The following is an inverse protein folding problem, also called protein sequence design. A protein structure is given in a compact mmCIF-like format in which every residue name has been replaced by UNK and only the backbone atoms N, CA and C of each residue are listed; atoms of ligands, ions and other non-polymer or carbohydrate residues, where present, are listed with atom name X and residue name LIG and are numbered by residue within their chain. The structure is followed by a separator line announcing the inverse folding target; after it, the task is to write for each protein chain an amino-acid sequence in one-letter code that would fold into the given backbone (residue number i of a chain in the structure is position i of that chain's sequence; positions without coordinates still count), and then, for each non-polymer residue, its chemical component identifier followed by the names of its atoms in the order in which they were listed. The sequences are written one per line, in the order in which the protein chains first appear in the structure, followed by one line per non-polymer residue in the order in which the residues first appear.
data_IF_599670160359
#
_entry.id   IF_599670160359
#
_cell.length_a   1.000
_cell.length_b   1.000
_cell.length_c   1.000
_cell.angle_alpha   90.00
_cell.angle_beta   90.00
_cell.angle_gamma   90.00
#
_symmetry.space_group_name_H-M   'P 1'
#
loop_
_entity.id
_entity.type
_entity.pdbx_description
1 polymer ?
#
# COMPACT_ATOMS: atom_id res chain seq x y z
N UNK A 1 43.80 48.61 37.63
CA UNK A 1 43.96 47.32 37.14
C UNK A 1 43.72 46.41 38.26
N UNK A 2 42.69 45.45 37.14
CA UNK A 2 42.82 43.77 38.31
C UNK A 2 42.35 43.14 36.59
N UNK A 3 42.91 41.56 37.30
CA UNK A 3 43.35 41.19 36.14
C UNK A 3 42.78 40.12 35.71
N UNK A 4 42.15 39.44 34.79
CA UNK A 4 42.39 38.19 34.31
C UNK A 4 40.84 37.44 34.34
N UNK A 5 39.63 37.82 34.19
CA UNK A 5 38.36 36.97 33.70
C UNK A 5 38.79 35.93 32.48
N UNK A 6 39.40 35.14 32.32
CA UNK A 6 39.65 34.20 31.40
C UNK A 6 38.30 33.22 31.37
N UNK A 7 37.38 33.95 30.18
CA UNK A 7 36.62 33.00 30.78
C UNK A 7 36.61 31.77 29.23
N UNK A 8 36.76 30.85 29.87
CA UNK A 8 37.34 29.61 29.69
C UNK A 8 35.69 28.81 29.17
N UNK A 9 34.85 29.66 28.28
CA UNK A 9 33.68 28.94 27.82
C UNK A 9 33.92 27.85 26.61
N UNK A 10 34.95 27.23 26.53
CA UNK A 10 35.63 25.74 25.75
C UNK A 10 34.60 24.93 26.37
N UNK A 11 33.24 24.93 25.63
CA UNK A 11 32.17 23.49 26.21
C UNK A 11 33.27 22.73 25.04
N UNK A 12 33.67 21.81 25.96
CA UNK A 12 34.23 20.34 25.27
C UNK A 12 33.07 19.78 24.80
N UNK A 13 32.59 20.25 23.64
CA UNK A 13 31.54 19.51 23.53
C UNK A 13 31.68 18.19 22.70
N UNK A 14 31.59 16.93 23.55
CA UNK A 14 31.52 15.74 23.31
C UNK A 14 31.33 15.75 21.82
N UNK A 15 32.22 15.12 20.82
CA UNK A 15 32.30 15.03 19.47
C UNK A 15 31.20 14.25 18.73
N UNK A 16 29.89 12.98 19.52
CA UNK A 16 29.63 12.05 19.29
C UNK A 16 28.20 13.10 19.57
N UNK A 17 28.00 13.69 20.68
CA UNK A 17 26.70 15.06 20.92
C UNK A 17 26.44 15.54 19.55
N UNK A 18 27.95 16.80 19.76
CA UNK A 18 27.66 17.53 17.86
C UNK A 18 27.56 16.69 16.84
N UNK A 19 28.01 15.46 16.66
CA UNK A 19 27.12 14.66 15.46
C UNK A 19 25.93 14.52 15.18
N UNK A 20 25.61 13.91 16.43
CA UNK A 20 23.85 13.75 16.66
C UNK A 20 22.76 15.13 16.41
N UNK A 21 23.64 16.65 16.90
CA UNK A 21 22.96 17.94 16.36
C UNK A 21 22.97 17.87 15.07
N UNK A 22 24.30 18.15 15.15
CA UNK A 22 24.27 19.14 13.64
C UNK A 22 24.60 18.10 12.16
N UNK A 23 24.30 16.60 12.05
CA UNK A 23 24.53 15.69 11.10
C UNK A 23 23.24 14.66 11.14
N UNK A 24 23.02 13.98 12.39
CA UNK A 24 21.66 13.17 12.32
C UNK A 24 20.30 13.51 12.90
N UNK A 25 20.48 14.70 13.47
CA UNK A 25 18.87 15.21 13.91
C UNK A 25 18.58 15.97 12.67
N UNK A 26 19.59 17.04 11.89
CA UNK A 26 19.37 17.53 10.52
C UNK A 26 18.89 16.66 9.09
N UNK A 27 19.24 15.62 9.42
CA UNK A 27 18.76 14.38 8.27
C UNK A 27 17.50 14.10 8.68
N UNK A 28 17.43 13.72 9.93
CA UNK A 28 16.01 13.63 10.47
C UNK A 28 15.17 14.34 10.07
N UNK A 29 15.26 15.76 10.28
CA UNK A 29 14.10 16.70 9.70
C UNK A 29 14.14 17.24 8.56
N UNK A 30 15.03 16.82 7.55
CA UNK A 30 15.02 16.69 6.17
C UNK A 30 14.20 15.74 5.99
N UNK A 31 14.42 14.62 5.95
CA UNK A 31 13.63 13.33 5.52
C UNK A 31 12.42 13.50 6.15
N UNK A 32 11.74 14.36 7.28
CA UNK A 32 10.41 14.72 8.43
C UNK A 32 9.83 15.67 7.13
N UNK A 33 10.61 16.32 6.97
CA UNK A 33 10.25 17.66 6.37
C UNK A 33 9.71 17.16 4.28
N UNK A 34 10.38 16.24 4.21
CA UNK A 34 10.74 15.96 2.77
C UNK A 34 9.40 14.93 2.54
N UNK A 35 9.25 14.26 3.62
CA UNK A 35 7.85 13.44 3.92
C UNK A 35 6.74 14.07 4.01
N UNK A 36 6.66 15.05 4.80
CA UNK A 36 5.73 15.71 5.29
C UNK A 36 5.01 16.90 3.92
N UNK A 37 5.75 17.36 3.32
CA UNK A 37 5.90 18.46 1.90
C UNK A 37 5.17 17.28 0.96
N UNK A 38 5.68 15.90 1.02
CA UNK A 38 5.30 14.86 -0.24
C UNK A 38 3.75 14.31 -0.01
N UNK A 39 3.17 14.50 1.26
CA UNK A 39 1.88 13.53 1.34
C UNK A 39 1.16 14.29 2.64
N UNK A 40 1.50 15.60 2.66
CA UNK A 40 0.27 16.16 4.13
C UNK A 40 -1.04 16.53 3.23
N UNK A 41 -0.81 17.02 1.74
CA UNK A 41 -1.47 17.38 0.88
C UNK A 41 -2.98 16.15 0.28
N UNK A 42 -2.40 14.96 0.70
CA UNK A 42 -2.99 13.88 0.06
C UNK A 42 -3.48 13.10 1.74
N UNK A 43 -3.24 13.77 2.28
CA UNK A 43 -3.30 13.03 3.95
C UNK A 43 -4.58 12.39 4.28
N UNK A 44 -5.55 12.73 3.65
CA UNK A 44 -7.60 12.31 3.87
C UNK A 44 -7.16 10.42 3.04
N UNK A 45 -6.81 10.79 1.68
CA UNK A 45 -6.53 9.58 1.20
C UNK A 45 -6.30 8.46 1.17
N UNK A 46 -5.03 8.72 1.92
CA UNK A 46 -3.90 7.69 2.43
C UNK A 46 -4.44 7.30 3.66
N UNK A 47 -5.20 8.47 4.71
CA UNK A 47 -6.21 7.57 5.26
C UNK A 47 -7.25 6.67 5.36
N UNK A 48 -7.70 6.78 3.82
CA UNK A 48 -9.00 5.78 3.50
C UNK A 48 -8.82 4.46 2.74
N UNK A 49 -6.94 5.05 1.92
CA UNK A 49 -6.52 3.78 1.81
C UNK A 49 -6.29 2.80 2.73
N UNK A 50 -5.82 3.37 3.89
CA UNK A 50 -5.46 2.41 5.07
C UNK A 50 -6.27 1.29 5.52
N UNK A 51 -7.72 1.73 5.25
CA UNK A 51 -9.42 0.89 5.67
C UNK A 51 -8.87 -0.31 5.08
N UNK A 52 -8.44 -0.59 3.33
CA UNK A 52 -8.54 -1.17 2.83
C UNK A 52 -6.84 -2.28 3.19
N UNK A 53 -6.26 -2.15 3.65
CA UNK A 53 -5.28 -2.73 4.50
C UNK A 53 -6.19 -4.08 5.37
N UNK A 54 -5.58 -5.49 4.67
CA UNK A 54 -5.88 -6.42 6.10
C UNK A 54 -5.54 -6.31 7.26
N UNK A 55 -4.94 -5.27 8.01
CA UNK A 55 -4.13 -4.96 9.25
C UNK A 55 -5.15 -3.98 9.98
N UNK A 56 -5.96 -3.16 9.02
CA UNK A 56 -7.21 -2.63 9.72
C UNK A 56 -8.20 -3.17 9.99
N UNK A 57 -8.60 -4.61 9.61
CA UNK A 57 -9.70 -5.12 9.17
C UNK A 57 -10.04 -5.29 10.78
N UNK A 58 -9.20 -5.79 11.56
CA UNK A 58 -10.03 -6.30 13.36
C UNK A 58 -10.18 -5.10 13.82
N UNK A 59 -9.54 -4.16 13.44
CA UNK A 59 -10.11 -2.41 14.42
C UNK A 59 -11.56 -1.81 13.43
N UNK A 60 -12.12 -2.23 12.34
CA UNK A 60 -13.43 -1.93 11.76
C UNK A 60 -14.25 -3.08 12.14
N UNK A 61 -13.83 -4.05 12.56
CA UNK A 61 -14.89 -5.45 12.94
C UNK A 61 -15.52 -4.58 14.64
N UNK A 62 -14.28 -4.25 14.93
CA UNK A 62 -14.45 -4.10 16.36
C UNK A 62 -14.99 -2.41 16.52
N UNK A 63 -14.56 -1.68 15.73
CA UNK A 63 -15.00 -0.16 16.29
C UNK A 63 -15.45 0.69 15.20
N UNK A 64 -15.81 0.05 13.79
CA UNK A 64 -16.82 0.27 12.82
C UNK A 64 -15.12 1.39 12.35
N UNK A 65 -16.00 1.77 10.91
CA UNK A 65 -15.22 2.55 10.44
C UNK A 65 -14.78 4.21 10.64
N UNK A 66 -13.70 4.57 10.81
CA UNK A 66 -13.71 6.14 11.45
C UNK A 66 -14.23 6.96 10.51
N UNK A 67 -15.35 7.97 11.11
CA UNK A 67 -15.66 9.52 10.21
C UNK A 67 -15.06 9.94 9.17
N UNK A 68 -15.75 10.02 8.33
CA UNK A 68 -15.25 10.26 6.83
C UNK A 68 -14.25 9.38 6.57
N UNK A 69 -14.15 8.03 6.93
CA UNK A 69 -13.54 7.20 6.39
C UNK A 69 -13.72 7.07 4.76
N UNK A 70 -13.44 6.59 3.80
CA UNK A 70 -13.41 6.20 2.42
C UNK A 70 -14.19 7.66 1.85
N UNK A 71 -14.14 8.77 2.19
CA UNK A 71 -15.01 9.92 1.42
C UNK A 71 -14.24 10.13 0.02
N UNK A 72 -12.97 10.63 0.38
CA UNK A 72 -12.46 11.17 -0.87
C UNK A 72 -11.56 9.81 -1.71
N UNK A 73 -11.65 8.44 -0.68
CA UNK A 73 -11.10 7.91 -1.99
C UNK A 73 -12.99 7.58 -3.19
N UNK A 74 -14.04 7.57 -2.31
CA UNK A 74 -15.29 7.39 -2.82
C UNK A 74 -14.98 8.67 -4.36
N UNK A 75 -14.90 9.34 -3.97
CA UNK A 75 -14.84 10.95 -4.82
C UNK A 75 -13.71 10.23 -5.82
N UNK A 76 -12.76 10.02 -5.64
CA UNK A 76 -11.88 9.56 -6.62
C UNK A 76 -12.86 8.48 -7.51
N UNK A 77 -12.83 7.65 -7.24
CA UNK A 77 -13.69 6.33 -7.93
C UNK A 77 -15.01 6.70 -8.62
N UNK A 78 -16.17 8.20 -7.80
CA UNK A 78 -16.54 8.76 -9.10
C UNK A 78 -16.20 9.27 -10.49
N UNK A 79 -14.86 8.88 -10.38
CA UNK A 79 -14.49 9.91 -11.54
C UNK A 79 -14.68 8.53 -12.70
N UNK A 80 -14.20 7.52 -12.42
CA UNK A 80 -13.86 6.79 -13.21
C UNK A 80 -14.86 5.55 -13.29
N UNK A 81 -16.17 5.84 -12.33
CA UNK A 81 -17.56 5.31 -12.45
C UNK A 81 -18.66 6.09 -11.70
N UNK A 82 -19.06 6.40 -12.22
CA UNK A 82 -20.21 7.37 -11.35
C UNK A 82 -20.99 7.02 -11.03
N UNK A 83 -21.70 5.76 -10.90
CA UNK A 83 -22.59 4.85 -10.10
C UNK A 83 -21.79 4.23 -8.73
N UNK A 84 -20.44 4.31 -8.62
CA UNK A 84 -20.47 3.90 -7.33
C UNK A 84 -20.73 4.91 -6.17
N UNK A 85 -21.41 4.27 -5.09
CA UNK A 85 -22.12 5.02 -4.09
C UNK A 85 -20.85 4.84 -2.19
N UNK A 86 -20.66 5.83 -2.17
CA UNK A 86 -20.25 5.52 -0.24
C UNK A 86 -20.22 4.61 0.49
N UNK A 87 -21.84 4.54 0.70
CA UNK A 87 -22.22 3.18 1.47
C UNK A 87 -21.94 1.71 0.78
N UNK A 88 -22.19 1.74 -1.10
CA UNK A 88 -21.90 0.49 -0.99
C UNK A 88 -20.57 -0.10 -1.19
N UNK A 89 -19.53 1.47 -1.22
CA UNK A 89 -17.88 1.09 -0.78
C UNK A 89 -17.91 0.75 0.71
N UNK A 90 -18.38 1.46 1.28
CA UNK A 90 -18.24 1.02 2.90
C UNK A 90 -18.68 -0.23 3.18
N UNK A 91 -20.31 -0.70 3.01
CA UNK A 91 -21.01 -1.94 3.57
C UNK A 91 -20.14 -2.78 2.72
N UNK A 92 -19.15 -2.88 1.47
CA UNK A 92 -18.42 -3.88 0.53
C UNK A 92 -17.05 -4.42 1.90
N UNK A 93 -17.04 -2.81 2.17
CA UNK A 93 -15.61 -3.31 2.75
C UNK A 93 -15.60 -4.32 3.91
N UNK A 94 -17.04 -3.96 5.03
CA UNK A 94 -17.18 -3.81 6.35
C UNK A 94 -17.56 -5.17 6.30
N UNK A 95 -18.15 -6.39 5.06
CA UNK A 95 -18.54 -7.36 4.89
C UNK A 95 -16.95 -8.36 4.34
N UNK A 96 -16.46 -7.50 3.62
CA UNK A 96 -14.96 -8.22 3.13
C UNK A 96 -14.17 -8.50 4.30
N UNK A 97 -14.24 -7.33 5.32
CA UNK A 97 -13.06 -7.38 6.35
C UNK A 97 -13.36 -8.53 7.43
N UNK A 98 -15.25 -8.70 7.66
CA UNK A 98 -15.57 -9.69 8.57
C UNK A 98 -15.54 -11.04 7.49
N UNK A 99 -15.18 -11.32 6.81
CA UNK A 99 -15.55 -12.43 6.06
C UNK A 99 -13.41 -12.68 5.68
N UNK A 100 -12.84 -11.71 6.02
CA UNK A 100 -11.48 -11.73 5.32
C UNK A 100 -10.70 -13.53 5.44
N UNK A 101 -10.77 -13.91 7.51
CA UNK A 101 -10.17 -14.96 7.49
C UNK A 101 -10.66 -16.21 6.70
N UNK A 102 -11.90 -16.37 6.49
CA UNK A 102 -12.42 -17.49 5.18
C UNK A 102 -12.29 -17.28 4.26
N UNK A 103 -11.95 -15.74 3.61
CA UNK A 103 -11.89 -16.22 2.39
C UNK A 103 -9.94 -16.12 2.03
N UNK A 104 -9.33 -15.58 2.87
CA UNK A 104 -7.23 -15.78 3.11
C UNK A 104 -7.37 -17.22 2.91
N UNK A 105 -8.16 -18.13 3.98
CA UNK A 105 -7.98 -19.82 3.83
C UNK A 105 -8.41 -20.38 2.42
N UNK A 106 -9.65 -20.02 1.68
CA UNK A 106 -9.19 -20.31 0.48
C UNK A 106 -8.12 -19.78 -1.09
N UNK A 107 -7.42 -18.86 -0.56
CA UNK A 107 -5.86 -18.60 -1.15
C UNK A 107 -4.74 -19.72 -0.91
N UNK A 108 -4.90 -19.88 0.50
CA UNK A 108 -3.74 -20.84 0.65
C UNK A 108 -3.95 -22.49 0.59
N UNK A 109 -5.53 -22.47 0.25
CA UNK A 109 -5.67 -24.00 -0.64
C UNK A 109 -5.02 -24.15 -2.09
N UNK A 110 -5.86 -22.60 -2.61
CA UNK A 110 -5.48 -23.05 -3.83
C UNK A 110 -3.68 -22.73 -4.42
N UNK A 111 -3.04 -22.30 -3.87
CA UNK A 111 -1.54 -22.28 -4.05
C UNK A 111 -0.89 -23.47 -3.93
N UNK A 112 -1.67 -24.33 -2.48
CA UNK A 112 -1.41 -25.72 -2.74
C UNK A 112 -1.61 -26.77 -3.92
N UNK A 113 -2.75 -26.54 -4.34
CA UNK A 113 -3.08 -27.22 -6.18
C UNK A 113 -2.44 -26.65 -6.73
N UNK A 114 -2.05 -25.56 -6.92
CA UNK A 114 -1.55 -24.98 -8.48
C UNK A 114 0.24 -25.12 -8.40
N UNK A 115 0.64 -25.56 -7.08
CA UNK A 115 2.33 -25.80 -6.84
C UNK A 115 2.26 -27.43 -7.38
N UNK A 116 1.10 -28.37 -6.60
CA UNK A 116 0.96 -30.24 -7.04
C UNK A 116 1.08 -30.19 -8.40
N UNK A 117 0.23 -28.95 -9.13
CA UNK A 117 -0.02 -29.24 -10.52
C UNK A 117 1.30 -28.94 -11.50
N UNK A 118 2.12 -27.89 -11.15
CA UNK A 118 2.90 -27.32 -11.98
C UNK A 118 4.35 -28.71 -11.64
N UNK A 119 4.31 -28.91 -10.39
CA UNK A 119 5.46 -30.46 -11.05
C UNK A 119 4.69 -31.80 -11.25
N UNK A 120 4.10 -31.71 -12.48
CA UNK A 120 2.88 -32.92 -13.08
C UNK A 120 2.93 -32.62 -14.53
N UNK A 121 3.55 -31.29 -14.91
CA UNK A 121 3.81 -31.07 -16.01
C UNK A 121 5.03 -31.12 -16.69
N UNK A 122 6.17 -32.21 -16.96
CA UNK A 122 7.08 -32.42 -17.89
C UNK A 122 6.00 -33.49 -19.10
N UNK A 123 5.35 -33.06 -20.29
CA UNK A 123 5.82 -33.39 -21.32
C UNK A 123 4.71 -32.03 -21.93
N UNK A 124 5.44 -31.79 -23.29
CA UNK A 124 5.61 -31.04 -24.58
C UNK A 124 3.80 -30.91 -24.47
N UNK A 125 3.25 -29.82 -24.93
CA UNK A 125 2.36 -28.73 -26.37
C UNK A 125 2.20 -27.84 -26.07
N UNK A 126 2.07 -26.97 -27.43
CA UNK A 126 2.35 -25.75 -27.89
C UNK A 126 0.39 -25.55 -27.73
N UNK A 127 0.11 -24.43 -27.09
CA UNK A 127 -1.32 -23.98 -27.40
C UNK A 127 -0.99 -22.47 -26.74
N UNK A 128 -1.01 -21.22 -27.87
CA UNK A 128 -1.13 -20.22 -27.65
C UNK A 128 -2.17 -19.56 -26.77
N UNK A 129 -2.10 -19.51 -25.71
CA UNK A 129 -3.22 -18.97 -25.04
C UNK A 129 -3.01 -17.41 -25.15
N UNK A 130 -3.61 -17.14 -26.14
CA UNK A 130 -3.67 -15.16 -25.91
C UNK A 130 -4.29 -14.51 -24.58
N UNK A 131 -3.74 -14.57 -23.65
CA UNK A 131 -3.94 -13.48 -22.62
C UNK A 131 -3.35 -12.02 -23.02
N UNK A 132 -4.27 -11.18 -23.18
CA UNK A 132 -3.92 -9.72 -23.22
C UNK A 132 -2.95 -9.45 -22.28
N UNK A 133 -1.84 -8.74 -23.28
CA UNK A 133 -0.66 -8.85 -22.76
C UNK A 133 -1.37 -7.50 -20.82
N UNK A 134 -2.03 -6.48 -20.87
CA UNK A 134 -2.35 -5.39 -19.96
C UNK A 134 -2.50 -5.49 -18.18
N UNK A 135 -2.20 -6.61 -17.96
CA UNK A 135 -2.61 -7.30 -16.93
C UNK A 135 -0.91 -7.85 -15.97
N UNK A 136 -0.20 -6.12 -15.69
CA UNK A 136 0.84 -6.35 -14.92
C UNK A 136 -0.03 -6.85 -13.83
N UNK A 137 0.32 -8.05 -13.22
CA UNK A 137 -0.58 -8.46 -12.14
C UNK A 137 0.24 -8.72 -11.03
N UNK A 138 0.43 -7.80 -10.26
CA UNK A 138 1.24 -7.63 -8.44
C UNK A 138 0.46 -8.86 -7.81
N UNK A 139 1.25 -9.68 -7.91
CA UNK A 139 1.07 -11.01 -7.18
C UNK A 139 2.15 -10.96 -5.95
N UNK A 140 1.37 -10.76 -4.74
CA UNK A 140 2.08 -11.24 -3.77
C UNK A 140 2.10 -12.62 -3.38
N UNK A 141 3.26 -13.24 -3.09
CA UNK A 141 3.82 -14.50 -3.73
C UNK A 141 3.99 -14.60 -1.65
N UNK A 142 3.86 -14.30 -0.82
CA UNK A 142 4.19 -14.82 0.48
C UNK A 142 3.02 -14.08 1.53
N UNK A 143 2.57 -13.13 1.62
CA UNK A 143 2.48 -11.85 2.81
C UNK A 143 0.86 -12.86 3.26
N UNK A 144 0.39 -13.22 2.12
CA UNK A 144 -1.41 -13.69 2.53
C UNK A 144 -1.73 -12.64 3.12
N UNK A 145 -1.58 -11.35 3.26
CA UNK A 145 -2.53 -10.03 4.59
C UNK A 145 -2.01 -8.74 3.98
N UNK A 146 -2.08 -8.64 2.60
CA UNK A 146 -2.02 -7.19 2.06
C UNK A 146 -2.69 -6.84 1.53
N UNK A 147 -2.91 -5.62 0.67
CA UNK A 147 -4.04 -5.15 -0.25
C UNK A 147 -3.76 -5.66 -1.60
N UNK A 148 -2.69 -5.94 -2.26
CA UNK A 148 -2.62 -7.35 -2.78
C UNK A 148 -3.19 -8.64 -2.77
N UNK A 149 -2.95 -8.91 -1.73
CA UNK A 149 -3.51 -10.21 -1.20
C UNK A 149 -5.48 -10.01 -1.55
N UNK A 150 -6.11 -8.88 -0.86
CA UNK A 150 -7.50 -8.83 -1.22
C UNK A 150 -7.85 -8.47 -2.45
N UNK A 151 -6.86 -8.10 -3.33
CA UNK A 151 -7.55 -7.87 -4.77
C UNK A 151 -7.10 -9.37 -5.53
N UNK A 152 -6.43 -10.28 -5.07
CA UNK A 152 -6.17 -11.19 -5.52
C UNK A 152 -7.57 -12.31 -5.37
N UNK A 153 -7.94 -11.95 -4.09
CA UNK A 153 -8.91 -12.89 -3.55
C UNK A 153 -9.72 -12.44 -4.32
N UNK A 154 -10.33 -11.55 -4.41
CA UNK A 154 -11.56 -10.57 -5.46
C UNK A 154 -12.07 -11.34 -6.74
N UNK A 155 -10.51 -11.21 -7.22
CA UNK A 155 -10.31 -11.93 -8.73
C UNK A 155 -10.74 -13.39 -8.68
N UNK A 156 -9.78 -14.21 -7.90
CA UNK A 156 -9.64 -15.83 -7.73
C UNK A 156 -11.59 -16.17 -7.26
N UNK A 157 -12.13 -15.37 -6.69
CA UNK A 157 -13.27 -16.09 -6.30
C UNK A 157 -14.66 -15.33 -7.07
N UNK A 158 -14.75 -14.85 -7.95
CA UNK A 158 -14.97 -13.89 -9.07
C UNK A 158 -15.66 -12.82 -7.84
N UNK A 159 -15.46 -12.64 -7.25
CA UNK A 159 -16.32 -11.55 -6.10
C UNK A 159 -16.64 -10.19 -6.87
N UNK A 160 -15.74 -9.30 -7.40
CA UNK A 160 -16.13 -8.25 -8.34
C UNK A 160 -17.09 -8.27 -9.18
N UNK A 161 -17.59 -9.04 -9.84
CA UNK A 161 -19.36 -8.85 -10.47
C UNK A 161 -19.92 -8.84 -9.67
N UNK A 162 -20.63 -9.48 -8.63
CA UNK A 162 -21.82 -9.74 -8.46
C UNK A 162 -21.99 -9.04 -6.47
N UNK A 163 -20.83 -9.20 -5.42
CA UNK A 163 -20.91 -8.87 -4.46
C UNK A 163 -19.98 -7.94 -4.08
N UNK A 164 -18.83 -7.11 -4.83
CA UNK A 164 -18.00 -6.65 -4.41
C UNK A 164 -17.17 -5.71 -5.24
N UNK A 165 -17.96 -5.30 -6.40
CA UNK A 165 -17.82 -4.15 -7.29
C UNK A 165 -16.91 -3.08 -6.89
N UNK A 166 -17.58 -2.33 -6.15
CA UNK A 166 -17.13 -0.85 -5.50
C UNK A 166 -15.69 -1.08 -5.23
N UNK A 167 -15.57 -2.36 -4.35
CA UNK A 167 -13.93 -2.59 -3.15
C UNK A 167 -13.48 -2.87 -4.18
N UNK A 168 -13.84 -3.76 -5.57
CA UNK A 168 -12.95 -4.25 -6.36
C UNK A 168 -12.42 -2.86 -7.14
N UNK A 169 -13.09 -2.12 -7.40
CA UNK A 169 -12.49 -0.54 -8.08
C UNK A 169 -11.56 0.09 -7.12
N UNK A 170 -11.73 0.00 -5.93
CA UNK A 170 -10.78 0.42 -4.84
C UNK A 170 -9.46 0.02 -4.99
N UNK A 171 -9.60 -1.35 -4.52
CA UNK A 171 -8.57 -2.08 -4.84
C UNK A 171 -7.53 -1.78 -6.60
N UNK A 172 -8.69 -1.83 -6.97
CA UNK A 172 -7.49 -1.44 -8.51
C UNK A 172 -6.95 -0.02 -8.82
N UNK A 173 -7.53 0.76 -7.93
CA UNK A 173 -7.30 2.26 -7.95
C UNK A 173 -6.01 2.48 -7.18
N UNK A 174 -5.86 1.99 -6.06
CA UNK A 174 -4.89 1.80 -5.24
C UNK A 174 -3.54 1.16 -5.74
N UNK A 175 -3.74 -0.29 -6.44
CA UNK A 175 -2.99 -0.72 -7.01
C UNK A 175 -2.17 0.33 -8.49
N UNK A 176 -2.62 1.44 -8.96
CA UNK A 176 -2.34 2.05 -9.82
C UNK A 176 -1.71 3.43 -9.59
N UNK A 177 -1.72 3.54 -8.27
CA UNK A 177 -1.10 4.44 -7.75
C UNK A 177 0.97 4.40 -7.62
N UNK A 178 1.43 5.55 -8.15
CA UNK A 178 2.72 5.35 -8.26
C UNK A 178 3.64 5.03 -6.87
N UNK A 179 2.83 5.89 -5.77
CA UNK A 179 3.29 5.21 -4.01
C UNK A 179 3.26 4.00 -3.72
N UNK A 180 2.58 3.12 -4.71
CA UNK A 180 2.22 1.33 -4.28
C UNK A 180 3.37 0.82 -5.85
N UNK A 181 4.22 1.45 -6.16
CA UNK A 181 5.10 1.22 -7.41
C UNK A 181 6.51 1.36 -7.77
N UNK A 182 6.93 0.37 -7.37
CA UNK A 182 8.86 0.70 -7.32
C UNK A 182 9.26 0.93 -8.77
N UNK A 183 8.66 0.90 -9.31
CA UNK A 183 9.50 1.07 -10.97
C UNK A 183 9.46 2.33 -11.82
N UNK A 184 9.24 3.52 -11.46
CA UNK A 184 9.28 4.57 -12.14
C UNK A 184 10.68 5.19 -11.77
N UNK A 185 11.54 5.46 -10.95
CA UNK A 185 12.25 5.89 -10.37
C UNK A 185 13.85 5.35 -11.26
N UNK A 186 13.60 4.15 -11.66
CA UNK A 186 14.77 3.12 -12.17
C UNK A 186 14.79 3.75 -13.71
N UNK A 187 13.75 3.76 -14.68
CA UNK A 187 13.82 3.93 -15.56
C UNK A 187 14.66 5.72 -15.85
N UNK A 188 13.99 6.72 -15.36
CA UNK A 188 14.86 7.77 -14.79
C UNK A 188 16.23 8.21 -14.96
N UNK A 189 16.46 6.85 -14.54
CA UNK A 189 18.18 6.87 -13.22
C UNK A 189 19.12 6.39 -15.06
N UNK A 190 18.27 5.71 -16.10
CA UNK A 190 19.45 5.56 -17.42
C UNK A 190 19.29 6.51 -18.31
N UNK A 191 18.41 7.55 -18.00
CA UNK A 191 18.62 8.61 -19.20
C UNK A 191 19.51 9.87 -18.87
N UNK A 192 20.09 9.55 -17.50
CA UNK A 192 20.97 10.53 -16.99
C UNK A 192 22.30 10.54 -17.63
N UNK A 193 22.65 9.08 -18.39
CA UNK A 193 23.71 8.78 -18.77
C UNK A 193 23.61 9.18 -20.30
N UNK A 194 23.23 9.71 -21.02
CA UNK A 194 23.54 9.80 -22.50
C UNK A 194 23.04 11.33 -22.50
#
# INVERSE_FOLDING_TARGET
MLAGEISNDMVNEDPLKKFEIEVHNRILDIVVESINKRFIKHRQLYNDLSCLSPSYFLYIIQNGLPDQALTTLCDKLKSLNSNITYNGLKDELIHFAKNWDKLKKSLAESFATTYSLELTQDEEDDIESKMNPESQNMTCKSCKNCVVCCYNILQKCNLYCDAYANLFLAYKYVLTLPSTQVSCERSFSFLKNI
#
